data_IF_502278261472
#
_entry.id   IF_502278261472
#
_cell.length_a   1.000
_cell.length_b   1.000
_cell.length_c   1.000
_cell.angle_alpha   90.00
_cell.angle_beta   90.00
_cell.angle_gamma   90.00
#
_symmetry.space_group_name_H-M   'P 1'
#
loop_
_entity.id
_entity.type
_entity.pdbx_description
1 polymer ?
#
# COMPACT_ATOMS: atom_id res chain seq x y z
N UNK A 1 50.39 25.76 41.44
CA UNK A 1 49.33 25.29 40.33
C UNK A 1 47.98 24.60 41.33
N UNK A 2 47.09 24.92 41.70
CA UNK A 2 46.46 23.92 42.55
C UNK A 2 45.66 23.02 41.79
N UNK A 3 45.25 21.50 41.65
CA UNK A 3 44.92 20.22 41.63
C UNK A 3 43.48 20.78 41.82
N UNK A 4 42.74 20.85 41.08
CA UNK A 4 41.46 20.67 40.91
C UNK A 4 40.50 19.12 40.68
N UNK A 5 40.71 18.93 41.52
CA UNK A 5 40.13 17.50 41.02
C UNK A 5 38.52 17.42 41.34
N UNK A 6 38.03 17.22 39.84
CA UNK A 6 36.66 17.03 39.85
C UNK A 6 35.89 15.97 40.67
N UNK A 7 35.26 15.99 42.01
CA UNK A 7 34.51 15.07 42.85
C UNK A 7 33.52 14.70 41.94
N UNK A 8 33.86 13.60 41.29
CA UNK A 8 33.12 12.40 40.72
C UNK A 8 32.11 12.17 41.93
N UNK A 9 30.62 12.76 41.78
CA UNK A 9 29.92 12.10 42.74
C UNK A 9 29.54 10.61 42.52
N UNK A 10 29.88 9.86 42.84
CA UNK A 10 29.67 8.41 42.56
C UNK A 10 28.02 7.83 43.05
N UNK A 11 27.23 8.24 42.12
CA UNK A 11 25.68 7.80 42.64
C UNK A 11 25.79 6.22 41.92
N UNK A 12 25.89 5.48 43.67
CA UNK A 12 26.18 3.99 42.95
C UNK A 12 24.56 3.88 43.37
N UNK A 13 23.89 2.42 42.19
CA UNK A 13 23.06 1.92 42.19
C UNK A 13 23.06 0.98 43.71
N UNK A 14 21.52 1.07 44.21
CA UNK A 14 21.78 0.44 45.13
C UNK A 14 21.76 -0.86 44.97
N UNK A 15 22.42 -1.93 45.85
CA UNK A 15 23.18 -3.49 45.93
C UNK A 15 21.63 -4.21 45.81
N UNK A 16 20.64 -3.84 46.35
CA UNK A 16 19.58 -4.58 46.59
C UNK A 16 19.06 -5.09 45.57
N UNK A 17 18.93 -3.73 44.35
CA UNK A 17 18.37 -3.22 43.11
C UNK A 17 18.74 -4.33 42.51
N UNK A 18 20.32 -4.42 42.17
CA UNK A 18 21.06 -5.34 41.33
C UNK A 18 21.14 -6.24 41.70
N UNK A 19 20.64 -7.00 42.93
CA UNK A 19 19.97 -8.79 43.29
C UNK A 19 18.93 -8.97 42.61
N UNK A 20 17.68 -7.70 42.96
CA UNK A 20 16.20 -7.91 42.32
C UNK A 20 16.40 -7.83 40.73
N UNK A 21 17.05 -6.78 40.24
CA UNK A 21 17.53 -7.35 38.37
C UNK A 21 17.96 -8.34 37.68
N UNK A 22 18.65 -8.80 38.55
CA UNK A 22 19.77 -10.23 38.15
C UNK A 22 19.01 -11.48 38.67
N UNK A 23 18.26 -11.58 39.91
CA UNK A 23 17.68 -12.49 40.19
C UNK A 23 16.02 -12.55 38.86
N UNK A 24 15.42 -11.89 38.50
CA UNK A 24 14.27 -11.46 37.53
C UNK A 24 14.99 -12.02 36.35
N UNK A 25 16.07 -10.94 36.08
CA UNK A 25 16.48 -11.66 34.84
C UNK A 25 17.19 -13.22 34.07
N UNK A 26 17.67 -13.60 35.63
CA UNK A 26 18.04 -14.95 35.51
C UNK A 26 17.27 -16.16 35.56
N UNK A 27 15.72 -15.79 36.18
CA UNK A 27 14.41 -16.47 35.40
C UNK A 27 13.80 -16.27 33.99
N UNK A 28 14.79 -15.68 33.74
CA UNK A 28 13.62 -15.62 32.17
C UNK A 28 14.53 -16.42 31.15
N UNK A 29 13.98 -17.34 29.87
CA UNK A 29 13.94 -17.82 29.17
C UNK A 29 14.62 -17.20 28.27
N UNK A 30 15.72 -17.83 26.63
CA UNK A 30 15.86 -17.37 25.56
C UNK A 30 16.48 -15.77 25.94
N UNK A 31 17.29 -15.86 26.78
CA UNK A 31 18.10 -14.95 26.89
C UNK A 31 19.42 -15.03 25.88
N UNK A 32 19.78 -14.57 25.45
CA UNK A 32 21.54 -14.04 24.69
C UNK A 32 22.60 -14.09 25.46
N UNK A 33 23.34 -15.12 25.95
CA UNK A 33 24.55 -14.87 26.30
C UNK A 33 25.94 -14.77 25.12
N UNK A 34 27.09 -14.05 25.64
CA UNK A 34 27.98 -14.44 24.66
C UNK A 34 28.88 -15.76 24.81
N UNK A 35 28.99 -15.89 23.66
CA UNK A 35 29.61 -17.60 23.71
C UNK A 35 30.83 -18.09 24.56
N UNK A 36 31.65 -17.29 25.75
CA UNK A 36 32.21 -17.29 26.42
C UNK A 36 31.49 -17.82 27.93
N UNK A 37 30.50 -16.71 28.11
CA UNK A 37 29.66 -16.99 29.16
C UNK A 37 28.67 -18.21 28.57
N UNK A 38 28.11 -18.71 27.83
CA UNK A 38 27.02 -19.44 27.56
C UNK A 38 27.13 -20.98 28.35
N UNK A 39 28.38 -21.53 28.21
CA UNK A 39 28.48 -22.37 29.44
C UNK A 39 28.34 -23.17 30.58
N UNK A 40 28.23 -21.43 31.10
CA UNK A 40 27.76 -21.18 32.60
C UNK A 40 26.19 -20.45 32.67
N UNK A 41 25.58 -19.79 31.54
CA UNK A 41 24.37 -19.86 31.34
C UNK A 41 23.32 -20.59 31.55
N UNK A 42 23.88 -22.25 31.50
CA UNK A 42 22.53 -23.02 31.62
C UNK A 42 22.26 -23.40 33.22
N UNK A 43 22.83 -22.61 34.08
CA UNK A 43 22.14 -22.46 35.30
C UNK A 43 21.60 -21.32 35.67
N UNK A 44 20.28 -21.06 36.34
CA UNK A 44 19.93 -19.47 36.85
C UNK A 44 20.80 -18.79 38.00
N UNK A 45 21.54 -20.12 38.82
CA UNK A 45 22.45 -19.17 40.05
C UNK A 45 23.54 -18.44 39.40
N UNK A 46 24.12 -19.14 38.28
CA UNK A 46 24.95 -19.15 37.51
C UNK A 46 25.15 -17.59 36.33
N UNK A 47 24.20 -17.61 35.80
CA UNK A 47 23.26 -16.54 35.54
C UNK A 47 23.36 -15.23 35.90
N UNK A 48 22.57 -15.36 37.25
CA UNK A 48 22.53 -14.36 38.29
C UNK A 48 23.88 -13.70 38.36
N UNK A 49 24.89 -14.89 38.69
CA UNK A 49 26.07 -14.64 39.17
C UNK A 49 26.97 -13.84 37.65
N UNK A 50 26.39 -14.06 36.80
CA UNK A 50 26.85 -12.88 35.56
C UNK A 50 26.55 -11.72 35.13
N UNK A 51 25.28 -11.76 35.66
CA UNK A 51 24.46 -10.46 36.07
C UNK A 51 24.78 -9.10 36.81
N UNK A 52 25.06 -10.03 38.24
CA UNK A 52 25.95 -9.20 39.25
C UNK A 52 27.35 -8.35 39.06
N UNK A 53 28.01 -9.87 38.09
CA UNK A 53 29.43 -8.96 37.67
C UNK A 53 29.10 -7.91 37.17
N UNK A 54 28.69 -7.86 35.79
CA UNK A 54 27.95 -6.63 34.74
C UNK A 54 27.63 -5.94 34.99
N UNK A 55 26.37 -5.81 35.94
CA UNK A 55 25.95 -4.71 36.68
C UNK A 55 26.96 -4.05 38.02
N UNK A 56 27.81 -4.41 38.43
CA UNK A 56 29.17 -4.27 38.76
C UNK A 56 30.10 -3.61 38.08
N UNK A 57 30.71 -4.09 37.06
CA UNK A 57 31.93 -3.76 36.13
C UNK A 57 31.72 -2.71 35.26
N UNK A 58 30.16 -2.98 34.88
CA UNK A 58 29.70 -1.70 33.48
C UNK A 58 28.66 -2.38 33.38
N UNK A 59 27.86 -0.69 33.74
CA UNK A 59 26.24 -0.49 33.67
C UNK A 59 26.01 -0.33 32.26
N UNK A 60 26.72 0.25 31.39
CA UNK A 60 26.43 0.83 30.03
C UNK A 60 26.12 -0.57 29.34
N UNK A 61 26.95 -1.28 29.13
CA UNK A 61 26.95 -2.92 28.13
C UNK A 61 25.83 -3.52 28.52
N UNK A 62 25.80 -3.78 30.27
CA UNK A 62 24.39 -4.13 30.42
C UNK A 62 23.39 -3.35 30.05
N UNK A 63 22.92 -2.81 30.10
CA UNK A 63 21.70 -1.82 29.39
C UNK A 63 21.62 -1.52 27.80
N UNK A 64 22.91 -1.90 27.14
CA UNK A 64 23.00 -2.37 25.50
C UNK A 64 22.32 -3.57 25.16
N UNK A 65 22.81 -4.69 25.82
CA UNK A 65 22.65 -6.47 26.28
C UNK A 65 20.90 -6.65 26.60
N UNK A 66 21.23 -6.30 28.01
CA UNK A 66 20.02 -6.39 28.50
C UNK A 66 18.62 -5.72 28.77
N UNK A 67 19.18 -3.92 28.24
CA UNK A 67 17.90 -3.25 28.42
C UNK A 67 16.56 -3.18 28.44
N UNK A 68 16.13 -3.59 27.21
CA UNK A 68 15.02 -4.09 26.25
C UNK A 68 14.12 -4.81 27.23
N UNK A 69 14.74 -5.84 28.39
CA UNK A 69 14.26 -7.12 29.17
C UNK A 69 13.77 -6.35 30.68
N UNK A 70 14.09 -5.04 30.83
CA UNK A 70 13.90 -4.17 31.96
C UNK A 70 12.38 -3.93 31.78
N UNK A 71 11.97 -3.63 33.26
CA UNK A 71 10.99 -2.81 33.20
C UNK A 71 11.10 -1.31 33.63
N UNK A 72 9.92 -0.62 33.40
CA UNK A 72 10.41 1.06 33.78
C UNK A 72 10.57 1.15 34.82
N UNK A 73 10.20 0.69 36.23
CA UNK A 73 10.88 0.59 37.59
C UNK A 73 11.70 0.35 38.05
N UNK A 74 12.80 -0.99 36.86
CA UNK A 74 14.16 -1.21 37.23
C UNK A 74 14.69 -0.22 36.52
N UNK A 75 14.32 0.29 35.46
CA UNK A 75 14.83 1.65 34.87
C UNK A 75 15.13 2.61 35.55
N UNK A 76 14.24 2.88 36.71
CA UNK A 76 14.34 4.24 37.36
C UNK A 76 15.56 4.08 38.54
N UNK A 77 16.23 2.76 38.80
CA UNK A 77 16.75 2.59 39.64
C UNK A 77 18.21 2.78 39.47
N UNK A 78 18.33 3.00 37.85
CA UNK A 78 19.14 3.70 37.21
C UNK A 78 19.49 5.12 36.99
N UNK A 79 18.44 5.58 37.40
CA UNK A 79 18.32 7.35 37.39
C UNK A 79 19.59 8.02 37.67
N UNK A 80 19.80 7.21 39.32
CA UNK A 80 21.10 8.04 40.13
C UNK A 80 22.57 8.02 39.38
N UNK A 81 22.95 7.40 38.18
CA UNK A 81 24.07 7.05 37.61
C UNK A 81 23.77 8.28 35.85
N UNK A 82 22.73 9.13 36.08
CA UNK A 82 22.57 9.96 34.80
C UNK A 82 23.86 10.87 34.58
N UNK A 83 24.60 11.11 35.55
CA UNK A 83 25.79 11.95 35.27
C UNK A 83 26.68 11.18 34.56
N UNK A 84 26.79 9.79 34.02
CA UNK A 84 27.52 9.18 33.00
C UNK A 84 26.83 9.36 31.41
N UNK A 85 27.25 10.21 30.66
CA UNK A 85 26.41 10.51 28.80
C UNK A 85 25.79 8.73 28.69
N UNK A 86 27.08 7.72 28.40
CA UNK A 86 26.41 6.35 27.85
C UNK A 86 25.25 5.60 28.34
N UNK A 87 25.74 5.83 30.04
CA UNK A 87 24.43 5.38 30.85
C UNK A 87 22.71 6.10 30.70
N UNK A 88 22.92 7.39 30.39
CA UNK A 88 22.16 8.38 30.39
C UNK A 88 21.25 8.54 28.65
N UNK A 89 22.20 7.60 27.97
CA UNK A 89 21.87 8.07 26.40
C UNK A 89 21.14 6.30 26.29
N UNK A 90 21.53 5.24 26.84
CA UNK A 90 20.91 4.09 26.79
C UNK A 90 19.30 4.18 27.41
N UNK A 91 19.45 4.95 28.71
CA UNK A 91 17.98 4.78 29.60
C UNK A 91 17.16 5.78 28.48
N UNK A 92 17.38 6.79 28.30
CA UNK A 92 16.60 7.55 27.49
C UNK A 92 16.12 6.52 25.80
N UNK A 93 16.99 6.31 25.57
CA UNK A 93 17.09 5.68 24.39
C UNK A 93 15.40 4.43 24.78
N UNK A 94 15.59 3.69 25.72
CA UNK A 94 14.94 3.04 26.44
C UNK A 94 13.83 3.12 26.78
N UNK A 95 13.40 4.20 27.37
CA UNK A 95 11.89 4.62 27.83
C UNK A 95 11.53 5.26 26.12
N UNK A 96 12.19 5.74 25.57
CA UNK A 96 11.69 6.04 23.78
C UNK A 96 11.19 4.73 23.33
N UNK A 97 11.56 3.76 23.83
CA UNK A 97 11.18 2.50 22.94
C UNK A 97 10.28 2.05 23.80
N UNK A 98 9.98 1.94 24.90
CA UNK A 98 8.89 1.72 26.17
C UNK A 98 8.01 2.05 26.16
N UNK A 99 8.35 3.31 26.45
CA UNK A 99 6.71 4.73 26.70
C UNK A 99 7.19 5.42 25.82
N UNK A 100 7.26 5.60 24.60
CA UNK A 100 6.88 6.37 23.37
C UNK A 100 6.32 7.78 23.88
N UNK A 101 7.23 9.15 23.89
CA UNK A 101 6.28 10.50 24.35
C UNK A 101 5.51 10.70 23.14
N UNK A 102 4.16 11.50 22.81
CA UNK A 102 3.35 11.91 21.94
C UNK A 102 4.07 12.92 20.94
N UNK A 103 5.26 13.64 21.49
CA UNK A 103 5.86 13.94 20.54
C UNK A 103 6.90 13.27 20.28
N UNK A 104 7.93 12.08 20.56
CA UNK A 104 8.27 11.41 19.75
C UNK A 104 7.56 10.47 18.87
N UNK A 105 6.80 10.29 19.12
CA UNK A 105 5.48 9.48 17.66
C UNK A 105 5.49 10.09 16.85
N UNK A 106 5.27 11.65 16.91
CA UNK A 106 4.57 12.32 16.31
C UNK A 106 6.12 12.76 15.36
N UNK A 107 7.28 12.66 15.88
CA UNK A 107 8.50 12.51 15.24
C UNK A 107 8.48 11.99 14.25
N UNK A 108 8.67 10.29 14.86
CA UNK A 108 8.83 9.22 14.05
C UNK A 108 7.65 8.94 12.98
N UNK A 109 6.23 9.40 13.38
CA UNK A 109 5.95 9.37 12.11
C UNK A 109 6.00 10.04 10.68
N UNK A 110 6.45 11.65 11.22
CA UNK A 110 7.21 13.08 10.50
C UNK A 110 8.05 12.25 9.60
N UNK A 111 9.27 11.48 10.48
CA UNK A 111 10.48 10.87 9.56
C UNK A 111 9.87 9.62 9.03
N UNK A 112 8.84 8.74 8.87
CA UNK A 112 8.25 7.64 7.89
C UNK A 112 8.10 8.44 6.59
N UNK A 113 6.92 9.48 7.12
CA UNK A 113 6.21 10.14 6.05
C UNK A 113 7.01 10.92 4.91
N UNK A 114 8.42 11.33 5.77
CA UNK A 114 9.49 12.02 4.58
C UNK A 114 10.31 11.30 3.95
N UNK A 115 10.38 9.64 4.05
CA UNK A 115 11.45 8.76 4.03
C UNK A 115 10.31 7.88 2.62
N UNK A 116 9.29 8.04 3.40
CA UNK A 116 8.17 7.86 1.89
C UNK A 116 7.86 8.37 1.14
N UNK A 117 8.22 9.47 1.13
CA UNK A 117 7.99 10.84 0.55
C UNK A 117 9.54 10.80 -0.97
N UNK A 118 10.32 10.84 -0.11
CA UNK A 118 11.66 10.65 -0.75
C UNK A 118 11.64 9.28 -1.93
N UNK A 119 11.42 8.73 -1.28
CA UNK A 119 10.76 7.18 -2.02
C UNK A 119 10.07 7.00 -2.98
N UNK A 120 8.67 7.76 -3.07
CA UNK A 120 8.13 8.18 -3.40
C UNK A 120 8.45 8.79 -5.25
N UNK A 121 9.61 9.93 -4.84
CA UNK A 121 9.76 10.60 -6.05
C UNK A 121 11.16 9.75 -6.81
N UNK A 122 11.73 8.75 -5.92
CA UNK A 122 12.69 7.67 -6.55
C UNK A 122 11.55 7.27 -7.75
N UNK A 123 10.74 6.42 -6.85
CA UNK A 123 9.82 5.64 -7.97
C UNK A 123 9.04 6.61 -9.46
N UNK A 124 8.35 7.40 -8.61
CA UNK A 124 8.54 8.33 -10.08
C UNK A 124 9.03 8.35 -10.87
N UNK A 125 10.14 8.58 -10.34
CA UNK A 125 11.51 8.98 -11.61
C UNK A 125 11.46 7.63 -12.86
N UNK A 126 11.62 6.55 -11.44
CA UNK A 126 11.79 4.97 -12.41
C UNK A 126 10.77 4.98 -13.04
N UNK A 127 9.61 5.41 -13.04
CA UNK A 127 8.23 5.31 -13.91
C UNK A 127 7.62 3.65 -14.56
N UNK A 128 8.49 2.91 -13.68
CA UNK A 128 7.58 1.45 -13.59
C UNK A 128 6.55 1.05 -12.71
N UNK A 129 6.56 1.54 -11.22
CA UNK A 129 5.94 1.19 -9.81
C UNK A 129 4.42 2.12 -10.45
N UNK A 130 4.42 3.35 -10.83
CA UNK A 130 3.22 4.36 -11.14
C UNK A 130 3.01 4.12 -12.79
N UNK A 131 3.21 3.12 -13.41
CA UNK A 131 2.86 2.75 -14.58
C UNK A 131 1.71 2.79 -14.58
N UNK A 132 0.57 2.90 -15.16
CA UNK A 132 -0.69 2.59 -15.66
C UNK A 132 -0.88 0.88 -15.21
N UNK A 133 -0.19 0.01 -16.33
CA UNK A 133 -0.33 -1.01 -15.61
C UNK A 133 0.08 -1.92 -14.49
N UNK A 134 0.88 -1.32 -13.77
CA UNK A 134 1.22 -1.70 -12.86
C UNK A 134 -0.01 -0.93 -11.14
N UNK A 135 -0.26 0.14 -11.84
CA UNK A 135 -1.69 0.92 -11.01
C UNK A 135 -2.88 -0.30 -11.17
N UNK A 136 -3.26 -0.55 -12.26
CA UNK A 136 -3.69 -1.13 -12.82
C UNK A 136 -4.38 -2.79 -12.10
N UNK A 137 -3.20 -2.81 -12.04
CA UNK A 137 -2.83 -4.50 -11.61
C UNK A 137 -3.09 -4.63 -9.55
N UNK A 138 -2.88 -3.67 -9.10
CA UNK A 138 -2.85 -3.61 -8.14
C UNK A 138 -4.00 -2.84 -7.26
N UNK A 139 -4.80 -2.37 -8.18
CA UNK A 139 -6.23 -1.51 -7.65
C UNK A 139 -6.95 -1.48 -9.14
N UNK A 140 -7.60 -2.55 -9.79
CA UNK A 140 -8.01 -2.78 -10.98
C UNK A 140 -9.80 -2.16 -11.06
N UNK A 141 -10.52 -2.57 -9.78
CA UNK A 141 -11.29 -1.21 -9.86
C UNK A 141 -11.76 0.30 -9.56
N UNK A 142 -10.59 0.79 -8.63
CA UNK A 142 -10.44 2.32 -9.08
C UNK A 142 -9.84 2.79 -10.31
N UNK A 143 -9.04 1.92 -10.97
CA UNK A 143 -8.64 2.12 -12.36
C UNK A 143 -9.87 1.99 -13.16
N UNK A 144 -10.46 0.92 -13.26
CA UNK A 144 -11.73 0.64 -13.90
C UNK A 144 -12.47 2.22 -13.91
N UNK A 145 -12.82 2.62 -12.77
CA UNK A 145 -13.77 3.55 -12.28
C UNK A 145 -13.29 5.20 -12.59
N UNK A 146 -11.39 5.45 -12.87
CA UNK A 146 -10.96 6.73 -13.55
C UNK A 146 -10.90 6.50 -14.74
N UNK A 147 -10.42 5.51 -15.41
CA UNK A 147 -10.13 5.38 -16.90
C UNK A 147 -10.30 4.26 -17.79
N UNK A 148 -10.76 3.12 -17.27
CA UNK A 148 -11.07 1.94 -17.78
C UNK A 148 -12.19 1.74 -18.17
N UNK A 149 -13.31 2.42 -17.80
CA UNK A 149 -14.55 2.67 -18.64
C UNK A 149 -14.86 3.68 -19.81
N UNK A 150 -13.62 4.42 -19.70
CA UNK A 150 -13.69 5.41 -21.21
C UNK A 150 -12.73 4.80 -22.12
N UNK A 151 -11.96 3.79 -21.83
CA UNK A 151 -11.15 3.58 -22.48
C UNK A 151 -11.60 2.45 -24.06
N UNK A 152 -11.40 2.43 -24.97
CA UNK A 152 -11.89 1.90 -26.23
C UNK A 152 -12.24 0.24 -26.14
N UNK A 153 -13.20 -0.25 -26.17
CA UNK A 153 -13.70 -1.74 -25.39
C UNK A 153 -12.20 -2.46 -26.95
N UNK A 154 -11.92 -1.85 -28.06
CA UNK A 154 -11.50 -2.37 -28.93
C UNK A 154 -9.87 -2.88 -28.40
N UNK A 155 -9.41 -2.27 -27.54
CA UNK A 155 -8.17 -3.17 -26.97
C UNK A 155 -8.71 -4.21 -26.22
N UNK A 156 -9.82 -4.26 -25.59
CA UNK A 156 -10.55 -5.96 -24.97
C UNK A 156 -10.83 -7.43 -26.25
N UNK A 157 -10.70 -6.43 -27.59
CA UNK A 157 -11.46 -7.31 -28.33
C UNK A 157 -10.35 -8.87 -28.70
N UNK A 158 -11.46 -9.73 -28.94
CA UNK A 158 -10.44 -11.42 -29.38
C UNK A 158 -9.65 -11.41 -29.71
N UNK A 159 -9.10 -10.75 -30.73
CA UNK A 159 -7.98 -11.12 -31.35
C UNK A 159 -7.45 -9.86 -31.75
N UNK A 160 -5.77 -9.59 -31.38
CA UNK A 160 -5.55 -8.05 -32.09
C UNK A 160 -4.26 -8.91 -33.42
N UNK A 161 -4.44 -7.89 -34.36
CA UNK A 161 -3.68 -8.03 -35.79
C UNK A 161 -2.30 -8.31 -35.22
N UNK A 162 -1.55 -9.54 -35.61
CA UNK A 162 -0.39 -10.06 -35.45
C UNK A 162 -0.12 -11.25 -34.12
N UNK A 163 -0.58 -10.93 -32.94
CA UNK A 163 -0.95 -11.59 -31.91
C UNK A 163 -0.75 -12.91 -32.10
N UNK A 164 -0.58 -13.92 -31.39
CA UNK A 164 -0.38 -15.48 -31.72
C UNK A 164 -1.65 -15.67 -30.53
N UNK A 165 -1.99 -16.67 -30.78
CA UNK A 165 -3.82 -17.39 -29.93
C UNK A 165 -3.08 -17.92 -28.42
N UNK A 166 -1.92 -18.03 -28.02
CA UNK A 166 -1.00 -18.16 -26.88
C UNK A 166 -1.40 -16.64 -26.07
N UNK A 167 -0.52 -15.68 -26.87
CA UNK A 167 -0.85 -14.38 -26.18
C UNK A 167 -2.56 -14.08 -25.87
N UNK A 168 -3.09 -14.15 -26.90
CA UNK A 168 -4.48 -13.98 -26.98
C UNK A 168 -4.94 -15.01 -26.11
N UNK A 169 -5.09 -15.57 -25.64
CA UNK A 169 -5.06 -16.93 -24.27
C UNK A 169 -4.86 -15.81 -23.20
N UNK A 170 -3.50 -16.04 -22.93
CA UNK A 170 -2.91 -15.50 -21.44
C UNK A 170 -3.36 -14.29 -21.68
N UNK A 171 -3.68 -13.10 -21.96
CA UNK A 171 -4.28 -11.76 -22.14
C UNK A 171 -5.33 -12.13 -21.36
N UNK A 172 -6.13 -12.46 -22.33
CA UNK A 172 -7.73 -12.89 -21.37
C UNK A 172 -8.10 -13.36 -20.09
N UNK A 173 -7.31 -14.50 -19.89
CA UNK A 173 -7.07 -15.20 -18.70
C UNK A 173 -6.90 -13.86 -17.45
N UNK A 174 -5.68 -13.52 -18.09
CA UNK A 174 -5.60 -12.26 -17.07
C UNK A 174 -6.59 -11.31 -17.06
N UNK A 175 -7.34 -10.75 -17.93
CA UNK A 175 -8.17 -9.66 -17.85
C UNK A 175 -9.30 -10.13 -17.10
N UNK A 176 -9.84 -11.77 -17.67
CA UNK A 176 -10.48 -12.62 -16.74
C UNK A 176 -10.84 -12.32 -15.06
N UNK A 177 -9.05 -12.42 -14.52
CA UNK A 177 -9.07 -12.05 -13.79
C UNK A 177 -9.24 -11.14 -13.27
N UNK A 178 -9.14 -9.93 -13.65
CA UNK A 178 -9.12 -8.22 -13.52
C UNK A 178 -10.57 -8.17 -12.94
N UNK A 179 -11.45 -8.63 -14.25
CA UNK A 179 -12.88 -8.15 -14.16
C UNK A 179 -13.46 -8.87 -12.95
N UNK A 180 -12.79 -10.21 -12.65
CA UNK A 180 -13.42 -11.04 -11.42
C UNK A 180 -13.18 -10.00 -10.25
N UNK A 181 -12.04 -9.40 -10.14
CA UNK A 181 -11.89 -9.02 -8.87
C UNK A 181 -12.10 -7.35 -9.03
N UNK A 182 -12.59 -6.76 -9.51
CA UNK A 182 -13.58 -5.66 -9.99
C UNK A 182 -14.89 -5.74 -9.23
N UNK A 183 -15.68 -6.99 -10.08
CA UNK A 183 -17.06 -7.58 -9.46
C UNK A 183 -17.06 -7.88 -8.17
N UNK A 184 -15.92 -8.55 -7.69
CA UNK A 184 -15.65 -8.71 -6.13
C UNK A 184 -15.77 -7.34 -5.33
N UNK A 185 -15.16 -6.34 -5.75
CA UNK A 185 -15.39 -4.89 -5.12
C UNK A 185 -16.62 -4.16 -5.31
N UNK A 186 -17.38 -4.58 -6.51
CA UNK A 186 -18.42 -3.89 -6.91
C UNK A 186 -19.47 -4.68 -5.90
N UNK A 187 -19.47 -5.85 -5.65
CA UNK A 187 -20.15 -6.59 -4.54
C UNK A 187 -20.23 -6.25 -3.14
N UNK A 188 -19.14 -6.11 -2.72
CA UNK A 188 -18.72 -5.37 -1.30
C UNK A 188 -19.24 -4.18 -1.23
N UNK A 189 -19.23 -3.40 -2.43
CA UNK A 189 -19.39 -1.88 -2.05
C UNK A 189 -20.79 -1.34 -2.25
N UNK A 190 -21.97 -2.97 -2.72
CA UNK A 190 -23.58 -3.16 -3.23
C UNK A 190 -23.79 -2.04 -3.69
N UNK A 191 -22.98 -2.30 -5.51
CA UNK A 191 -23.10 -1.47 -6.54
C UNK A 191 -24.03 -2.54 -7.20
N UNK A 192 -25.22 -1.94 -7.99
CA UNK A 192 -26.03 -2.83 -8.21
C UNK A 192 -25.75 -3.85 -9.66
N UNK A 193 -26.22 -5.04 -9.96
CA UNK A 193 -25.47 -5.63 -10.48
C UNK A 193 -25.93 -5.55 -12.34
N UNK A 194 -27.39 -4.89 -12.52
CA UNK A 194 -27.09 -3.84 -13.82
C UNK A 194 -26.28 -3.11 -14.54
N UNK A 195 -25.29 -2.51 -13.11
CA UNK A 195 -24.12 -1.63 -13.51
C UNK A 195 -22.89 -2.46 -12.74
N UNK A 196 -22.46 -3.89 -12.87
CA UNK A 196 -21.74 -4.82 -12.79
C UNK A 196 -20.51 -4.88 -14.32
N UNK A 197 -19.31 -4.82 -13.95
CA UNK A 197 -18.53 -4.80 -15.24
C UNK A 197 -18.96 -5.92 -16.33
N UNK A 198 -18.92 -5.64 -17.58
CA UNK A 198 -19.30 -6.89 -18.70
C UNK A 198 -20.11 -7.80 -18.21
N UNK A 199 -21.38 -7.10 -17.46
CA UNK A 199 -23.35 -7.22 -17.99
C UNK A 199 -23.53 -6.71 -19.06
N UNK A 200 -22.69 -5.61 -19.69
CA UNK A 200 -22.92 -4.98 -20.85
C UNK A 200 -23.34 -6.04 -21.98
N UNK A 201 -22.09 -6.99 -22.19
CA UNK A 201 -21.92 -8.28 -23.05
C UNK A 201 -23.31 -8.91 -23.09
N UNK A 202 -23.84 -9.31 -22.34
CA UNK A 202 -25.11 -10.42 -21.42
C UNK A 202 -26.18 -9.51 -22.13
N UNK A 203 -26.10 -8.17 -21.93
CA UNK A 203 -27.76 -7.64 -22.18
C UNK A 203 -27.52 -7.39 -23.56
N UNK A 204 -25.89 -7.07 -24.10
CA UNK A 204 -26.42 -6.67 -25.98
C UNK A 204 -26.38 -8.43 -26.64
N UNK A 205 -26.07 -9.53 -25.58
CA UNK A 205 -26.20 -11.19 -26.57
C UNK A 205 -27.52 -11.34 -26.34
N UNK A 206 -28.05 -10.89 -25.44
CA UNK A 206 -29.71 -11.12 -24.46
C UNK A 206 -30.59 -10.08 -26.22
N UNK A 207 -30.13 -9.25 -25.74
CA UNK A 207 -31.07 -7.94 -27.39
C UNK A 207 -30.76 -8.96 -28.51
N UNK A 208 -29.74 -9.25 -28.95
CA UNK A 208 -29.43 -9.50 -30.28
C UNK A 208 -30.12 -10.80 -29.94
N UNK A 209 -30.39 -11.66 -29.23
CA UNK A 209 -30.81 -13.18 -29.29
C UNK A 209 -32.21 -12.79 -29.33
N UNK A 210 -32.73 -11.86 -28.61
CA UNK A 210 -34.47 -11.37 -28.56
C UNK A 210 -34.79 -11.01 -30.02
N UNK A 211 -33.90 -10.18 -30.65
CA UNK A 211 -34.19 -10.00 -32.25
C UNK A 211 -34.07 -11.02 -33.11
N UNK A 212 -33.05 -12.07 -33.33
CA UNK A 212 -33.13 -13.29 -33.89
C UNK A 212 -34.27 -14.37 -33.39
N UNK A 213 -35.00 -14.10 -32.38
CA UNK A 213 -36.45 -14.67 -32.36
C UNK A 213 -37.45 -14.17 -32.80
N UNK A 214 -37.51 -12.58 -32.68
CA UNK A 214 -38.40 -11.81 -33.20
C UNK A 214 -38.25 -11.70 -34.93
N UNK A 215 -37.22 -12.01 -35.40
CA UNK A 215 -37.37 -12.50 -36.92
C UNK A 215 -37.47 -13.87 -37.24
N UNK A 216 -37.20 -14.58 -36.58
CA UNK A 216 -38.05 -16.13 -36.78
C UNK A 216 -39.44 -16.33 -36.40
N UNK A 217 -39.78 -15.31 -35.72
CA UNK A 217 -41.29 -15.18 -35.60
C UNK A 217 -41.79 -14.58 -36.37
N UNK A 218 -41.29 -13.80 -37.09
CA UNK A 218 -42.08 -12.47 -38.30
C UNK A 218 -41.64 -13.82 -40.07
N UNK A 219 -40.67 -15.22 -39.64
CA UNK A 219 -40.51 -15.52 -41.28
C UNK A 219 -41.63 -16.60 -41.05
N UNK A 220 -41.89 -17.29 -39.92
CA UNK A 220 -43.11 -18.41 -39.51
C UNK A 220 -44.29 -17.71 -39.77
N UNK A 221 -44.48 -16.28 -39.63
CA UNK A 221 -45.97 -15.58 -39.87
C UNK A 221 -46.41 -15.32 -41.02
N UNK A 222 -44.48 -15.10 -42.02
CA UNK A 222 -44.96 -15.40 -43.20
C UNK A 222 -45.29 -16.24 -44.27
N UNK A 223 -44.42 -17.55 -43.65
CA UNK A 223 -44.95 -18.80 -44.06
C UNK A 223 -45.62 -19.31 -44.24
N UNK A 224 -47.07 -19.23 -43.03
CA UNK A 224 -48.39 -19.08 -42.81
C UNK A 224 -49.37 -18.30 -43.61
N UNK A 225 -49.03 -17.63 -44.02
CA UNK A 225 -50.06 -16.00 -44.41
C UNK A 225 -49.56 -16.53 -46.31
N UNK A 226 -48.96 -17.12 -46.66
CA UNK A 226 -48.43 -18.06 -48.12
C UNK A 226 -49.13 -18.85 -48.40
N UNK A 227 -49.82 -19.82 -47.53
CA UNK A 227 -50.79 -21.28 -47.82
C UNK A 227 -51.99 -20.76 -48.19
N UNK A 228 -52.45 -19.49 -48.64
CA UNK A 228 -54.00 -19.40 -48.90
C UNK A 228 -54.24 -18.63 -50.32
N UNK A 229 -54.21 -18.99 -51.53
CA UNK A 229 -54.93 -17.78 -52.68
C UNK A 229 -53.80 -17.86 -53.96
N UNK A 230 -54.18 -18.34 -55.01
CA UNK A 230 -53.48 -18.52 -56.51
C UNK A 230 -54.77 -17.77 -57.23
N UNK A 231 -54.53 -17.01 -58.17
CA UNK A 231 -54.76 -16.47 -59.17
C UNK A 231 -54.89 -14.81 -58.95
N UNK A 232 -54.24 -13.67 -59.41
CA UNK A 232 -54.39 -12.78 -60.75
C UNK A 232 -55.44 -11.53 -60.78
N UNK A 233 -54.86 -10.58 -60.94
CA UNK A 233 -54.46 -9.62 -61.65
C UNK A 233 -53.72 -8.23 -62.09
N UNK A 234 -53.28 -8.01 -63.51
CA UNK A 234 -52.86 -6.32 -63.21
C UNK A 234 -53.11 -5.22 -62.48
N UNK A 235 -52.25 -4.55 -62.26
CA UNK A 235 -52.37 -2.81 -62.23
C UNK A 235 -51.25 -2.11 -61.90
N UNK A 236 -50.61 -1.47 -62.48
CA UNK A 236 -49.54 -0.12 -62.49
C UNK A 236 -49.76 0.89 -61.64
N UNK A 237 -48.94 1.00 -60.55
CA UNK A 237 -48.29 2.07 -59.84
C UNK A 237 -47.02 2.18 -59.13
N UNK A 238 -45.80 2.58 -59.61
CA UNK A 238 -44.79 3.23 -58.02
C UNK A 238 -45.34 4.40 -57.39
N UNK A 239 -45.04 4.53 -56.24
CA UNK A 239 -43.72 5.33 -55.97
C UNK A 239 -42.63 4.85 -54.99
N UNK A 240 -41.28 5.17 -54.67
CA UNK A 240 -40.70 6.17 -54.12
C UNK A 240 -40.50 5.48 -52.56
N UNK A 241 -39.13 5.50 -52.44
CA UNK A 241 -37.91 5.40 -51.74
C UNK A 241 -38.56 5.55 -50.33
N UNK A 242 -38.27 5.77 -49.28
CA UNK A 242 -37.75 6.34 -47.94
C UNK A 242 -37.81 5.38 -46.70
N UNK A 243 -36.21 4.98 -46.99
CA UNK A 243 -35.94 4.06 -45.72
C UNK A 243 -35.00 4.93 -44.96
N UNK A 244 -35.81 5.44 -43.81
CA UNK A 244 -35.85 5.86 -42.47
C UNK A 244 -34.96 5.20 -41.97
N UNK A 245 -33.68 4.94 -41.78
CA UNK A 245 -32.82 4.32 -41.32
C UNK A 245 -32.51 5.69 -40.04
N UNK A 246 -33.30 5.62 -38.69
CA UNK A 246 -33.02 7.06 -37.55
C UNK A 246 -33.93 6.43 -36.61
N UNK A 247 -33.42 5.26 -35.93
CA UNK A 247 -33.34 5.41 -34.52
C UNK A 247 -32.43 3.96 -33.93
N UNK A 248 -31.55 3.99 -34.39
CA UNK A 248 -30.10 3.47 -33.54
C UNK A 248 -30.15 4.53 -31.73
N UNK A 249 -30.81 4.21 -30.79
CA UNK A 249 -30.65 5.09 -29.97
C UNK A 249 -29.49 4.79 -29.16
N UNK A 250 -28.13 5.39 -29.96
CA UNK A 250 -27.03 5.34 -29.22
C UNK A 250 -27.16 5.62 -27.54
N UNK A 251 -27.02 4.61 -27.19
CA UNK A 251 -26.28 4.50 -25.61
C UNK A 251 -24.89 5.34 -26.22
N UNK A 252 -24.89 6.39 -25.66
CA UNK A 252 -23.54 7.44 -25.42
C UNK A 252 -22.75 6.65 -24.41
N UNK A 253 -21.75 5.90 -24.52
CA UNK A 253 -20.80 5.60 -23.70
C UNK A 253 -20.15 7.07 -23.79
N UNK A 254 -20.22 7.82 -22.49
CA UNK A 254 -19.01 8.87 -22.18
C UNK A 254 -17.69 8.74 -22.97
N UNK A 255 -17.59 8.92 -24.26
CA UNK A 255 -16.38 8.94 -24.96
C UNK A 255 -15.93 10.61 -24.54
N UNK A 256 -14.94 10.46 -23.41
CA UNK A 256 -14.15 11.53 -23.09
C UNK A 256 -13.23 11.70 -23.83
N UNK A 257 -12.82 12.89 -23.99
CA UNK A 257 -11.87 13.64 -25.09
C UNK A 257 -10.47 12.64 -24.36
N UNK A 258 -9.49 13.03 -25.71
CA UNK A 258 -8.11 12.65 -25.16
C UNK A 258 -7.24 13.13 -23.48
N UNK A 259 -8.22 14.51 -24.06
CA UNK A 259 -7.75 15.50 -22.65
C UNK A 259 -8.25 15.22 -21.14
N UNK A 260 -9.58 14.90 -21.15
CA UNK A 260 -10.15 14.64 -20.17
C UNK A 260 -9.76 13.09 -19.37
N UNK A 261 -9.56 12.00 -20.56
CA UNK A 261 -8.79 11.14 -20.24
C UNK A 261 -7.71 11.06 -19.43
N UNK A 262 -6.94 12.02 -19.70
CA UNK A 262 -5.27 12.20 -19.06
C UNK A 262 -5.59 12.91 -17.74
N UNK A 263 -6.26 13.93 -17.88
CA UNK A 263 -6.99 14.37 -16.14
C UNK A 263 -7.58 13.05 -15.44
N UNK A 264 -8.41 12.51 -16.17
CA UNK A 264 -9.00 10.72 -15.21
C UNK A 264 -7.52 10.25 -14.44
N UNK A 265 -6.34 9.89 -15.59
CA UNK A 265 -4.84 9.39 -15.27
C UNK A 265 -4.85 9.81 -14.01
N UNK A 266 -4.13 11.13 -14.23
CA UNK A 266 -3.87 12.26 -13.13
C UNK A 266 -4.46 12.15 -12.02
N UNK A 267 -6.00 12.10 -11.80
CA UNK A 267 -6.16 11.89 -10.79
C UNK A 267 -5.95 10.78 -9.90
N UNK A 268 -6.33 9.34 -10.74
CA UNK A 268 -5.88 7.91 -10.67
C UNK A 268 -4.55 7.96 -10.14
N UNK A 269 -3.52 8.37 -10.71
CA UNK A 269 -2.29 8.10 -10.57
C UNK A 269 -2.21 9.38 -9.00
N UNK A 270 -2.73 10.31 -8.75
CA UNK A 270 -2.23 10.88 -7.38
C UNK A 270 -2.85 10.15 -6.04
N UNK A 271 -4.32 9.80 -6.57
CA UNK A 271 -4.68 8.36 -5.55
C UNK A 271 -3.94 7.13 -5.22
N UNK A 272 -3.24 6.68 -6.10
CA UNK A 272 -2.11 5.73 -5.78
C UNK A 272 -1.27 6.23 -5.28
N UNK A 273 -0.50 7.24 -5.42
CA UNK A 273 0.65 8.21 -4.45
C UNK A 273 -0.15 8.41 -3.01
N UNK A 274 -1.17 8.73 -2.91
CA UNK A 274 -1.64 8.90 -1.67
C UNK A 274 -1.89 7.83 -0.87
N UNK A 275 -2.26 7.05 -1.29
CA UNK A 275 -2.12 5.17 -0.72
C UNK A 275 -1.01 4.84 -0.52
N UNK A 276 0.30 5.30 -1.37
CA UNK A 276 1.28 4.59 -1.25
C UNK A 276 2.05 5.64 0.08
N UNK A 277 1.75 6.75 0.14
CA UNK A 277 2.11 7.32 1.33
C UNK A 277 1.43 7.00 2.59
N UNK A 278 0.17 6.78 2.60
CA UNK A 278 -0.71 6.49 3.61
C UNK A 278 -0.21 4.74 3.71
N UNK A 279 0.60 4.25 3.27
CA UNK A 279 0.83 2.74 3.37
C UNK A 279 0.07 1.48 2.90
N UNK A 280 -1.21 1.65 2.62
CA UNK A 280 -2.47 0.97 2.28
C UNK A 280 -1.91 -0.43 1.15
N UNK A 281 -0.39 0.19 0.85
CA UNK A 281 0.22 -0.84 -0.57
C UNK A 281 0.85 -1.57 0.05
N UNK A 282 0.91 -1.86 1.15
CA UNK A 282 2.01 -3.53 1.69
C UNK A 282 1.69 -4.20 1.37
N UNK A 283 0.45 -4.98 0.33
CA UNK A 283 0.70 -6.11 -0.37
C UNK A 283 1.36 -6.18 -1.56
N UNK A 284 2.25 -5.28 -2.10
CA UNK A 284 2.79 -5.19 -2.80
C UNK A 284 4.44 -4.94 -2.81
N UNK A 285 4.27 -3.95 -1.50
CA UNK A 285 5.23 -2.82 -1.14
C UNK A 285 6.33 -3.39 0.26
N UNK A 286 7.00 -3.73 0.44
CA UNK A 286 7.34 -4.09 1.86
C UNK A 286 7.90 -2.33 2.50
N UNK A 287 7.32 -1.66 3.19
CA UNK A 287 7.26 -0.57 3.98
C UNK A 287 8.69 -0.59 4.59
N UNK A 288 8.46 -1.62 5.57
CA UNK A 288 9.46 -1.40 6.31
C UNK A 288 11.44 -1.20 5.72
N UNK A 289 11.45 -1.64 4.63
CA UNK A 289 12.58 -1.54 4.03
C UNK A 289 12.57 0.08 3.69
N UNK A 290 11.69 0.97 3.91
CA UNK A 290 11.24 2.49 3.06
C UNK A 290 11.72 2.86 4.74
N UNK A 291 10.85 2.42 5.94
CA UNK A 291 10.55 3.08 6.88
C UNK A 291 11.86 3.34 7.49
N UNK A 292 12.82 2.67 7.43
CA UNK A 292 13.57 2.17 8.42
C UNK A 292 15.17 2.76 7.80
N UNK A 293 15.17 2.88 6.19
CA UNK A 293 16.33 3.35 5.40
C UNK A 293 16.43 4.80 5.62
N UNK A 294 17.73 4.78 6.69
CA UNK A 294 18.16 5.95 6.97
C UNK A 294 18.72 6.62 5.68
N UNK A 295 19.46 6.33 4.97
CA UNK A 295 19.66 7.23 3.69
C UNK A 295 18.98 7.56 2.72
N UNK A 296 17.80 7.75 3.13
CA UNK A 296 16.49 8.62 2.56
C UNK A 296 16.36 9.48 3.28
N UNK A 297 17.24 9.81 4.53
CA UNK A 297 16.89 10.81 5.38
C UNK A 297 18.27 12.33 4.50
N UNK A 298 18.57 12.27 3.78
CA UNK A 298 19.37 13.46 3.43
C UNK A 298 18.47 13.94 2.02
N UNK A 299 17.62 13.63 1.66
CA UNK A 299 16.54 14.08 0.49
C UNK A 299 16.19 15.05 1.44
N UNK A 300 15.63 15.47 2.32
CA UNK A 300 14.82 16.57 2.95
C UNK A 300 15.74 17.33 3.66
N UNK A 301 16.82 16.34 4.59
CA UNK A 301 17.71 17.40 5.28
C UNK A 301 18.27 18.71 4.23
N UNK A 302 18.06 18.30 3.18
CA UNK A 302 18.88 19.35 2.12
C UNK A 302 17.57 20.58 2.42
N UNK A 303 16.79 20.07 1.80
CA UNK A 303 15.10 20.78 1.51
C UNK A 303 14.59 21.87 2.79
N UNK A 304 15.12 20.73 4.29
CA UNK A 304 15.13 21.45 5.55
C UNK A 304 15.84 22.90 6.08
N UNK A 305 17.08 22.17 5.42
CA UNK A 305 17.95 23.47 5.26
C UNK A 305 17.88 24.81 4.77
N UNK A 306 17.61 24.39 3.42
CA UNK A 306 17.07 25.43 2.39
C UNK A 306 15.72 26.30 3.51
N UNK A 307 14.35 25.23 3.55
CA UNK A 307 13.40 26.31 4.24
C UNK A 307 13.82 27.18 5.71
N UNK A 308 15.19 26.20 6.30
CA UNK A 308 15.28 27.41 7.69
C UNK A 308 16.29 28.46 7.54
N UNK A 309 16.83 28.72 6.23
CA UNK A 309 17.45 29.47 5.63
C UNK A 309 16.32 30.83 5.04
N UNK A 310 15.77 30.27 4.36
CA UNK A 310 14.53 31.34 3.90
C UNK A 310 13.84 31.97 5.32
N UNK A 311 13.35 31.08 6.24
CA UNK A 311 13.00 31.77 7.24
C UNK A 311 14.01 32.93 8.28
N UNK A 312 14.88 32.53 8.36
CA UNK A 312 15.98 33.80 8.42
C UNK A 312 16.08 34.64 7.72
N UNK A 313 15.87 34.72 6.31
CA UNK A 313 15.83 35.96 5.77
C UNK A 313 14.48 37.23 5.24
N UNK A 314 13.21 35.84 5.87
CA UNK A 314 11.82 36.68 5.82
C UNK A 314 11.35 37.06 6.97
N UNK A 315 12.41 37.16 8.45
CA UNK A 315 12.39 37.57 9.57
C UNK A 315 13.32 39.06 9.69
N UNK A 316 13.77 39.36 8.85
CA UNK A 316 14.56 40.62 8.74
C UNK A 316 13.71 41.74 7.40
#
# INVERSE_FOLDING_TARGET
MAETSTSRSSGEINGEAKERIAQRLSSLENLYFPRAVQPRASDSSQRKSIFLDLLSRDIAVFLERYGTQLTSDELQEFDALKGDYEINWHLNHLRTIMSPTSDELRLRSITVKNRRRAYLNKLISDGQYFSEDAMREREPYLHHEYVGKFQDPSGRSMARPGERWSETLMRRSEEAFVVAEIRREQQRLGVAERDWVGNEIKQVEEEEGEVEEEEEEEEEQEQAANGEHIMKANGSAAPSNHVESAAAGQMEGETLSAMEIQDQLDQFTYIMQQKFLSGEDHQHLDYSKIDEDESLDDHWLREANDDAEDKYFAED
#
